data_IF_331113743710
#
_entry.id   IF_331113743710
#
_cell.length_a   1.000
_cell.length_b   1.000
_cell.length_c   1.000
_cell.angle_alpha   90.00
_cell.angle_beta   90.00
_cell.angle_gamma   90.00
#
_symmetry.space_group_name_H-M   'P 1'
#
loop_
_entity.id
_entity.type
_entity.pdbx_description
1 polymer ?
#
# COMPACT_ATOMS: atom_id res chain seq x y z
N UNK A 1 -5.72 1.28 -9.36
CA UNK A 1 -5.13 0.66 -10.62
C UNK A 1 -3.38 0.83 -10.81
N UNK A 2 -2.77 1.77 -10.50
CA UNK A 2 -1.24 1.73 -10.61
C UNK A 2 -0.77 0.77 -9.00
N UNK A 3 -0.15 1.58 -8.11
CA UNK A 3 0.72 0.16 -7.37
C UNK A 3 -0.12 -0.82 -6.42
N UNK A 4 -1.09 -0.27 -6.91
CA UNK A 4 -1.57 -0.99 -4.83
C UNK A 4 -2.01 -2.45 -5.51
N UNK A 5 -1.78 -3.32 -4.22
CA UNK A 5 -2.01 -4.94 -4.23
C UNK A 5 -2.73 -5.50 -2.89
N UNK A 6 -3.25 -6.18 -2.75
CA UNK A 6 -4.13 -6.64 -1.67
C UNK A 6 -3.20 -8.01 -1.05
N UNK A 7 -2.92 -7.95 0.19
CA UNK A 7 -2.04 -8.86 0.66
C UNK A 7 -2.81 -9.89 1.58
N UNK A 8 -1.92 -11.40 0.85
CA UNK A 8 -2.50 -12.78 1.61
C UNK A 8 -2.83 -12.58 3.18
N UNK A 9 -1.81 -12.16 3.76
CA UNK A 9 -2.33 -11.90 5.20
C UNK A 9 -3.29 -11.21 5.72
N UNK A 10 -3.88 -10.45 4.87
CA UNK A 10 -4.94 -9.36 4.58
C UNK A 10 -4.44 -8.00 4.74
N UNK A 11 -5.27 -7.16 4.69
CA UNK A 11 -4.68 -6.04 4.35
C UNK A 11 -4.30 -5.51 2.76
N UNK A 12 -4.02 -3.93 2.52
CA UNK A 12 -3.48 -3.46 1.27
C UNK A 12 -2.38 -3.13 1.18
N UNK A 13 -1.35 -3.07 0.51
CA UNK A 13 0.07 -2.48 0.11
C UNK A 13 -0.12 -1.69 -1.09
N UNK A 14 0.79 -0.22 -1.00
CA UNK A 14 0.95 0.41 -2.01
C UNK A 14 2.63 0.06 -2.56
N UNK A 15 2.51 -0.11 -3.33
CA UNK A 15 4.12 0.71 -3.87
C UNK A 15 4.93 1.57 -3.57
N UNK A 16 5.64 2.40 -3.14
CA UNK A 16 5.53 3.54 -3.00
C UNK A 16 7.26 3.86 -2.72
N UNK A 17 8.13 3.45 -3.21
CA UNK A 17 9.22 2.95 -3.39
C UNK A 17 10.15 4.02 -4.08
N UNK A 18 9.56 5.05 -4.69
CA UNK A 18 10.38 6.08 -5.16
C UNK A 18 9.83 7.71 -4.58
N UNK A 19 9.46 7.16 -3.07
CA UNK A 19 9.65 7.84 -2.01
C UNK A 19 10.28 8.09 -0.81
N UNK A 20 10.81 9.11 -0.11
CA UNK A 20 11.34 8.79 0.68
C UNK A 20 10.62 8.18 1.92
N UNK A 21 11.22 7.55 3.34
CA UNK A 21 10.59 6.93 4.28
C UNK A 21 9.95 7.89 5.14
N UNK A 22 10.47 9.36 4.73
CA UNK A 22 9.46 10.57 5.95
C UNK A 22 8.59 10.79 5.05
N UNK A 23 8.60 11.02 3.59
CA UNK A 23 7.03 11.16 2.72
C UNK A 23 6.10 10.48 3.08
N UNK A 24 6.45 8.73 3.17
CA UNK A 24 5.54 7.72 3.74
C UNK A 24 5.07 8.23 4.15
N UNK A 25 5.88 8.41 5.93
CA UNK A 25 5.09 8.47 6.78
C UNK A 25 3.79 9.72 6.75
N UNK A 26 4.55 10.68 6.28
CA UNK A 26 3.69 11.69 6.00
C UNK A 26 2.15 11.46 5.30
N UNK A 27 2.23 10.54 4.28
CA UNK A 27 1.56 10.34 3.52
C UNK A 27 0.17 8.84 4.49
N UNK A 28 0.89 8.07 4.91
CA UNK A 28 0.28 7.64 5.75
C UNK A 28 -0.48 8.56 7.23
N UNK A 29 0.03 9.41 7.61
CA UNK A 29 -0.52 10.58 8.75
C UNK A 29 -1.77 11.31 7.79
N UNK A 30 -1.61 11.70 6.30
CA UNK A 30 -2.79 11.88 5.85
C UNK A 30 -4.08 10.58 5.58
N UNK A 31 -3.76 9.81 5.33
CA UNK A 31 -4.72 8.91 4.74
C UNK A 31 -5.67 8.42 6.31
N UNK A 32 -5.18 8.78 7.48
CA UNK A 32 -5.82 8.95 8.51
C UNK A 32 -6.73 10.20 9.18
N UNK A 33 -5.64 11.18 8.57
CA UNK A 33 -6.38 12.67 9.10
C UNK A 33 -7.42 12.88 8.64
N UNK A 34 -7.46 12.46 7.33
CA UNK A 34 -8.55 12.83 6.08
C UNK A 34 -9.75 11.23 6.14
N UNK A 35 -9.27 10.20 5.95
CA UNK A 35 -10.19 9.60 5.56
C UNK A 35 -9.89 8.07 6.73
N UNK A 36 -9.58 8.74 8.08
CA UNK A 36 -9.42 7.53 8.67
C UNK A 36 -9.30 6.19 8.56
N UNK A 37 -8.31 6.04 7.58
CA UNK A 37 -7.48 4.54 7.08
C UNK A 37 -6.35 4.51 7.77
N UNK A 38 -6.53 3.48 8.91
CA UNK A 38 -5.02 3.85 9.19
C UNK A 38 -4.28 2.78 8.48
N UNK A 39 -2.64 3.36 8.64
CA UNK A 39 -1.35 2.75 8.03
C UNK A 39 -0.03 2.86 8.25
N UNK A 40 0.84 1.98 7.80
CA UNK A 40 1.85 1.75 8.44
C UNK A 40 3.03 2.24 7.28
N UNK A 41 4.21 2.33 7.31
CA UNK A 41 5.13 2.15 6.43
C UNK A 41 6.19 0.87 6.33
N UNK A 42 5.75 0.07 5.43
CA UNK A 42 6.84 -1.32 5.51
C UNK A 42 8.03 -0.84 5.13
N UNK A 43 9.03 -1.09 5.46
CA UNK A 43 10.59 -1.66 4.37
C UNK A 43 11.25 -2.94 4.49
N UNK A 44 11.16 -3.04 2.99
CA UNK A 44 11.77 -4.55 2.60
C UNK A 44 13.69 -4.11 1.77
N UNK A 45 14.10 -5.09 2.21
CA UNK A 45 15.28 -4.89 1.76
C UNK A 45 15.62 -5.73 1.00
N UNK A 46 15.69 -5.69 -0.66
CA UNK A 46 16.34 -6.23 -1.74
C UNK A 46 16.99 -6.29 -2.16
N UNK A 47 17.84 -7.24 -2.38
CA UNK A 47 19.40 -7.97 -3.00
C UNK A 47 18.94 -7.76 -4.46
N UNK A 48 20.02 -6.48 -5.30
CA UNK A 48 19.77 -6.24 -6.44
C UNK A 48 20.95 -7.90 -7.30
N UNK A 49 20.01 -8.23 -8.21
CA UNK A 49 20.21 -9.69 -8.49
C UNK A 49 21.66 -9.50 -8.97
N UNK A 50 22.27 -8.22 -9.77
CA UNK A 50 23.29 -7.98 -10.47
C UNK A 50 24.26 -6.77 -9.78
N UNK A 51 23.85 -6.63 -8.86
CA UNK A 51 24.54 -5.52 -7.41
C UNK A 51 24.90 -5.96 -6.52
N UNK A 52 26.21 -5.78 -5.82
CA UNK A 52 26.49 -6.25 -4.57
C UNK A 52 25.98 -5.11 -3.48
N UNK A 53 25.13 -4.44 -4.00
CA UNK A 53 24.03 -3.50 -3.08
C UNK A 53 22.66 -3.69 -2.34
N UNK A 54 22.45 -3.82 -1.41
CA UNK A 54 21.00 -3.75 -0.53
C UNK A 54 20.46 -2.42 -0.94
N UNK A 55 19.36 -2.79 -1.46
CA UNK A 55 18.40 -1.50 -1.86
C UNK A 55 17.24 -1.10 -0.46
N UNK A 56 16.68 -0.11 -0.14
CA UNK A 56 15.82 -0.40 1.25
C UNK A 56 14.61 0.00 -0.06
N UNK A 57 13.85 -0.43 0.00
CA UNK A 57 12.46 -0.50 -0.48
C UNK A 57 11.15 -0.07 0.60
N UNK A 58 10.33 1.08 0.41
CA UNK A 58 9.28 1.46 1.26
C UNK A 58 8.01 1.02 0.64
N UNK A 59 6.73 0.89 1.48
CA UNK A 59 5.51 0.64 0.76
C UNK A 59 4.66 0.82 1.98
N UNK A 60 3.51 1.26 1.68
CA UNK A 60 2.42 2.21 2.36
C UNK A 60 1.47 0.47 2.46
N UNK A 61 1.67 0.10 3.90
CA UNK A 61 0.44 -0.90 4.14
C UNK A 61 -0.71 -0.38 4.86
N UNK A 62 -2.07 -0.55 4.11
CA UNK A 62 -3.40 0.17 4.61
C UNK A 62 -3.58 -1.27 5.86
N UNK A 63 -3.88 -1.41 7.21
CA UNK A 63 -4.17 -2.45 7.82
C UNK A 63 -5.92 -2.73 7.20
N UNK A 64 -5.58 -4.74 7.69
CA UNK A 64 -6.75 -5.49 7.49
C UNK A 64 -7.99 -4.73 7.59
N UNK A 65 -8.62 -4.00 8.86
CA UNK A 65 -9.83 -3.84 9.71
C UNK A 65 -9.78 -2.42 8.60
N UNK A 66 -8.94 -1.52 8.13
CA UNK A 66 -8.98 -0.02 7.41
C UNK A 66 -9.64 -0.44 5.86
N UNK A 67 -9.09 -1.70 5.42
CA UNK A 67 -9.43 -2.21 3.81
C UNK A 67 -11.09 -1.52 3.21
N UNK A 68 -12.02 -1.69 4.16
CA UNK A 68 -13.39 -2.08 3.96
C UNK A 68 -13.43 -0.72 3.42
N UNK A 69 -13.01 0.27 4.07
CA UNK A 69 -13.04 1.54 4.48
C UNK A 69 -12.52 2.57 3.29
N UNK A 70 -11.38 2.24 2.87
CA UNK A 70 -10.22 2.20 1.85
C UNK A 70 -11.23 1.93 0.45
N UNK A 71 -11.83 0.57 0.52
CA UNK A 71 -12.21 0.55 -0.94
C UNK A 71 -13.89 1.12 -0.96
N UNK A 72 -14.27 1.38 -0.39
CA UNK A 72 -16.03 2.25 -0.32
C UNK A 72 -15.43 3.31 -0.64
N UNK A 73 -14.38 4.02 -0.22
CA UNK A 73 -14.08 5.31 -1.24
C UNK A 73 -13.50 5.15 -2.38
N UNK A 74 -12.25 4.03 -2.69
CA UNK A 74 -12.22 3.85 -4.26
C UNK A 74 -13.30 2.83 -4.87
N UNK A 75 -14.38 2.46 -5.25
CA UNK A 75 -15.30 1.61 -5.66
C UNK A 75 -15.35 2.23 -6.93
N UNK A 76 -15.85 3.53 -6.65
CA UNK A 76 -16.75 4.31 -7.60
C UNK A 76 -15.92 4.22 -8.84
N UNK A 77 -14.64 4.50 -8.61
CA UNK A 77 -13.51 4.72 -9.56
C UNK A 77 -12.95 3.74 -9.99
N UNK A 78 -12.98 2.34 -9.23
CA UNK A 78 -12.18 1.11 -9.80
C UNK A 78 -12.58 1.12 -10.88
N UNK A 79 -11.86 0.29 -12.02
CA UNK A 79 -12.27 0.12 -13.05
C UNK A 79 -12.45 -1.97 -12.98
N UNK A 80 -13.56 -2.47 -13.35
CA UNK A 80 -13.53 -4.34 -13.31
C UNK A 80 -12.73 -4.70 -13.32
N UNK A 81 -11.32 -4.21 -14.37
CA UNK A 81 -10.54 -5.13 -14.59
C UNK A 81 -8.70 -5.27 -13.85
N UNK A 82 -9.60 -3.97 -12.43
CA UNK A 82 -8.69 -4.16 -11.78
C UNK A 82 -9.16 -4.41 -10.44
N UNK A 83 -10.13 -5.16 -10.53
CA UNK A 83 -10.75 -5.71 -9.06
C UNK A 83 -9.76 -7.26 -8.52
N UNK A 84 -9.49 -7.47 -9.20
CA UNK A 84 -8.32 -8.80 -8.89
C UNK A 84 -7.44 -8.12 -7.71
N UNK A 85 -7.03 -7.05 -7.77
CA UNK A 85 -5.64 -6.03 -6.54
C UNK A 85 -6.98 -6.49 -5.27
N UNK A 86 -7.88 -6.89 -5.28
CA UNK A 86 -8.50 -6.70 -4.13
C UNK A 86 -9.06 -8.17 -3.05
N UNK A 87 -8.20 -9.56 -4.75
CA UNK A 87 -8.79 -10.95 -4.07
C UNK A 87 -8.67 -11.55 -2.72
N UNK A 88 -8.03 -10.47 -2.21
CA UNK A 88 -7.74 -11.24 -0.64
C UNK A 88 -8.54 -10.59 0.53
N UNK A 89 -9.15 -9.46 0.23
CA UNK A 89 -9.70 -9.03 0.77
C UNK A 89 -11.08 -8.83 1.31
N UNK A 90 -12.01 -10.00 0.96
CA UNK A 90 -12.75 -10.38 1.23
C UNK A 90 -12.97 -11.42 2.31
#
# INVERSE_FOLDING_TARGET
MGDGNGMHEGGFKISSHSFTKADNKFLCKLLFDMYHIEANVLTELRKDKNKKNTKQLYYIRIYKHSVPRFYSIIKAFLLPSCDYKFRFIN
#
